data_IF_329821193797
#
_entry.id   IF_329821193797
#
_cell.length_a   1.000
_cell.length_b   1.000
_cell.length_c   1.000
_cell.angle_alpha   90.00
_cell.angle_beta   90.00
_cell.angle_gamma   90.00
#
_symmetry.space_group_name_H-M   'P 1'
#
loop_
_entity.id
_entity.type
_entity.pdbx_description
1 polymer ?
#
# COMPACT_ATOMS: atom_id res chain seq x y z
N UNK A 1 37.40 14.40 -25.62
CA UNK A 1 36.55 14.74 -24.01
C UNK A 1 35.46 14.42 -24.27
N UNK A 2 34.59 15.56 -24.66
CA UNK A 2 33.43 15.58 -25.19
C UNK A 2 32.25 14.30 -25.54
N UNK A 3 32.80 13.41 -26.40
CA UNK A 3 32.34 11.96 -27.27
C UNK A 3 31.94 11.11 -25.25
N UNK A 4 32.84 11.14 -24.78
CA UNK A 4 33.04 10.12 -23.32
C UNK A 4 32.27 10.73 -22.49
N UNK A 5 31.83 12.01 -22.37
CA UNK A 5 30.87 12.93 -21.84
C UNK A 5 29.06 12.56 -22.26
N UNK A 6 28.90 12.45 -23.10
CA UNK A 6 27.89 11.92 -24.20
C UNK A 6 27.27 10.54 -24.14
N UNK A 7 28.50 9.83 -23.70
CA UNK A 7 28.45 8.23 -23.71
C UNK A 7 27.68 8.30 -22.33
N UNK A 8 28.52 8.66 -21.34
CA UNK A 8 28.15 8.05 -20.10
C UNK A 8 26.71 9.35 -19.86
N UNK A 9 26.74 10.24 -20.29
CA UNK A 9 25.06 10.65 -19.97
C UNK A 9 24.11 9.86 -20.43
N UNK A 10 24.26 9.46 -21.89
CA UNK A 10 23.28 8.43 -22.49
C UNK A 10 23.27 7.29 -21.58
N UNK A 11 23.85 6.67 -20.97
CA UNK A 11 23.84 5.38 -20.39
C UNK A 11 23.62 5.78 -18.63
N UNK A 12 24.00 7.11 -18.28
CA UNK A 12 23.12 7.00 -17.03
C UNK A 12 21.74 7.40 -17.26
N UNK A 13 20.93 7.87 -18.31
CA UNK A 13 19.79 8.50 -18.47
C UNK A 13 19.10 7.14 -18.93
N UNK A 14 19.63 5.86 -19.13
CA UNK A 14 19.19 4.61 -19.43
C UNK A 14 18.80 3.58 -18.13
N UNK A 15 19.86 3.83 -17.46
CA UNK A 15 19.92 3.36 -15.92
C UNK A 15 18.52 3.97 -14.82
N UNK A 16 18.73 5.41 -15.13
CA UNK A 16 17.92 5.90 -14.09
C UNK A 16 16.08 5.80 -14.78
N UNK A 17 16.27 5.61 -16.07
CA UNK A 17 14.45 5.34 -16.92
C UNK A 17 14.47 3.78 -16.63
N UNK A 18 15.42 2.83 -16.72
CA UNK A 18 15.47 1.38 -16.21
C UNK A 18 14.48 1.29 -14.94
N UNK A 19 15.41 1.98 -14.10
CA UNK A 19 15.43 2.34 -11.96
C UNK A 19 13.69 2.43 -11.94
N UNK A 20 13.27 3.87 -12.80
CA UNK A 20 12.08 4.17 -12.75
C UNK A 20 10.94 3.21 -13.22
N UNK A 21 10.86 2.52 -14.46
CA UNK A 21 10.22 1.47 -14.70
C UNK A 21 10.16 0.12 -13.86
N UNK A 22 11.21 0.03 -13.33
CA UNK A 22 11.05 -0.94 -12.21
C UNK A 22 10.34 -0.49 -10.85
N UNK A 23 10.45 0.56 -10.47
CA UNK A 23 9.68 1.23 -9.21
C UNK A 23 8.49 0.77 -9.46
N UNK A 24 7.75 1.91 -10.86
CA UNK A 24 6.40 1.87 -10.86
C UNK A 24 5.54 0.73 -11.01
N UNK A 25 6.64 -0.54 -11.95
CA UNK A 25 6.11 -2.20 -11.93
C UNK A 25 5.65 -2.10 -10.48
N UNK A 26 7.42 -2.25 -9.34
CA UNK A 26 6.94 -2.59 -7.89
C UNK A 26 5.79 -2.20 -7.48
N UNK A 27 5.60 -0.59 -7.64
CA UNK A 27 4.38 0.01 -6.69
C UNK A 27 3.42 -0.94 -7.37
N UNK A 28 2.79 -0.82 -8.86
CA UNK A 28 1.30 -1.54 -9.24
C UNK A 28 1.25 -2.57 -8.61
N UNK A 29 2.60 -3.54 -8.65
CA UNK A 29 2.21 -5.00 -8.01
C UNK A 29 1.63 -4.98 -6.99
N UNK A 30 2.42 -4.08 -5.91
CA UNK A 30 1.70 -3.77 -4.63
C UNK A 30 0.51 -3.61 -4.23
N UNK A 31 0.04 -2.81 -5.17
CA UNK A 31 -1.23 -2.27 -5.41
C UNK A 31 -2.52 -3.32 -6.31
N UNK A 32 -2.05 -3.91 -6.48
CA UNK A 32 -2.53 -5.41 -7.38
C UNK A 32 -2.64 -6.12 -6.09
N UNK A 33 -1.88 -6.74 -5.05
CA UNK A 33 -1.60 -7.25 -3.87
C UNK A 33 -2.78 -7.13 -3.15
N UNK A 34 -2.42 -5.68 -2.82
CA UNK A 34 -3.98 -5.05 -1.50
C UNK A 34 -5.07 -4.98 -2.06
N UNK A 35 -4.96 -4.70 -3.41
CA UNK A 35 -6.91 -4.53 -3.54
C UNK A 35 -7.29 -5.80 -4.19
N UNK A 36 -6.26 -6.80 -4.29
CA UNK A 36 -6.97 -8.57 -4.28
C UNK A 36 -7.48 -9.10 -2.96
N UNK A 37 -6.18 -8.62 -1.94
CA UNK A 37 -6.30 -9.34 -0.77
C UNK A 37 -7.13 -8.77 0.30
N UNK A 38 -7.13 -7.71 0.66
CA UNK A 38 -8.01 -6.73 1.26
C UNK A 38 -9.91 -7.43 1.67
N UNK A 39 -10.37 -7.77 0.42
CA UNK A 39 -11.29 -8.57 0.69
C UNK A 39 -11.59 -9.47 0.81
N UNK A 40 -10.79 -10.49 0.56
CA UNK A 40 -10.58 -11.72 1.05
C UNK A 40 -10.19 -11.99 2.51
N UNK A 41 -9.60 -11.23 2.61
CA UNK A 41 -9.10 -11.24 4.30
C UNK A 41 -10.02 -10.64 5.13
N UNK A 42 -10.76 -9.63 5.06
CA UNK A 42 -11.63 -9.29 5.64
C UNK A 42 -13.48 -9.93 5.78
N UNK A 43 -12.78 -11.28 4.76
CA UNK A 43 -13.72 -12.09 4.81
C UNK A 43 -13.87 -13.18 5.30
N UNK A 44 -12.55 -13.73 5.41
CA UNK A 44 -11.67 -14.81 6.01
C UNK A 44 -11.82 -15.21 6.95
N UNK A 45 -12.00 -13.92 8.06
CA UNK A 45 -12.64 -13.82 9.12
C UNK A 45 -13.85 -14.49 9.84
N UNK A 46 -15.05 -14.76 8.92
CA UNK A 46 -16.08 -15.27 8.82
C UNK A 46 -15.64 -17.16 8.67
N UNK A 47 -14.76 -17.74 8.41
CA UNK A 47 -14.88 -18.76 7.38
C UNK A 47 -14.78 -19.57 8.90
N UNK A 48 -15.29 -20.79 9.37
CA UNK A 48 -15.64 -22.01 10.05
C UNK A 48 -14.71 -22.89 9.90
N UNK A 49 -13.67 -23.03 8.52
CA UNK A 49 -13.43 -24.64 8.04
C UNK A 49 -12.18 -24.01 7.57
N UNK A 50 -10.78 -24.66 7.99
CA UNK A 50 -9.53 -24.85 7.72
C UNK A 50 -8.74 -23.77 8.41
N UNK A 51 -7.07 -24.19 8.81
CA UNK A 51 -6.70 -23.35 10.06
C UNK A 51 -6.67 -22.12 9.74
N UNK A 52 -7.34 -21.06 10.23
CA UNK A 52 -7.24 -20.13 10.45
C UNK A 52 -6.08 -19.72 11.38
N UNK A 53 -5.19 -18.86 10.32
CA UNK A 53 -3.90 -18.48 10.88
C UNK A 53 -3.58 -18.03 12.49
N UNK A 54 -2.85 -18.57 12.90
CA UNK A 54 -2.68 -18.26 14.39
C UNK A 54 -2.64 -16.39 14.55
N UNK A 55 -2.80 -15.88 15.85
CA UNK A 55 -2.96 -14.99 16.37
C UNK A 55 -1.29 -14.52 15.58
N UNK A 56 -0.21 -14.83 15.98
CA UNK A 56 0.53 -14.38 15.79
C UNK A 56 0.95 -13.96 14.13
N UNK A 57 0.58 -15.38 13.52
CA UNK A 57 0.74 -15.08 11.99
C UNK A 57 -0.38 -14.09 11.46
N UNK A 58 -1.48 -14.03 12.49
CA UNK A 58 -2.51 -12.48 11.76
C UNK A 58 -1.97 -11.35 11.53
N UNK A 59 -1.74 -11.22 12.88
CA UNK A 59 -0.48 -9.56 13.30
C UNK A 59 0.88 -9.68 12.51
N UNK A 60 1.41 -10.50 11.97
CA UNK A 60 2.23 -10.34 11.11
C UNK A 60 2.15 -9.99 10.16
N UNK A 61 0.46 -10.50 9.59
CA UNK A 61 0.21 -9.99 8.23
C UNK A 61 -0.22 -8.70 8.15
N UNK A 62 -1.25 -8.48 8.94
CA UNK A 62 -1.22 -6.85 9.42
C UNK A 62 0.07 -6.01 9.74
N UNK A 63 1.09 -6.38 9.77
CA UNK A 63 2.22 -5.45 10.14
C UNK A 63 2.82 -5.20 8.24
N UNK A 64 2.70 -6.22 7.84
CA UNK A 64 3.08 -6.53 6.33
C UNK A 64 2.16 -5.47 5.05
N UNK A 65 1.05 -5.56 6.12
CA UNK A 65 0.49 -5.03 5.09
C UNK A 65 -0.04 -3.24 5.03
N UNK A 66 0.25 -3.13 6.82
CA UNK A 66 0.71 -1.92 7.11
C UNK A 66 2.17 -0.98 6.24
N UNK A 67 3.15 -1.75 6.05
CA UNK A 67 4.46 -1.22 5.49
C UNK A 67 4.43 -1.33 4.21
N UNK A 68 3.10 -2.26 3.88
CA UNK A 68 2.98 -2.23 1.80
C UNK A 68 2.53 -1.22 2.06
N UNK A 69 0.78 -0.50 2.41
CA UNK A 69 0.49 0.62 1.90
C UNK A 69 1.21 1.82 2.45
N UNK A 70 2.20 1.62 3.63
CA UNK A 70 3.33 2.64 3.69
C UNK A 70 4.07 3.14 2.43
N UNK A 71 4.76 1.87 2.09
CA UNK A 71 5.38 2.37 1.01
C UNK A 71 4.63 2.32 -0.74
N UNK A 72 3.67 2.77 -0.82
CA UNK A 72 2.83 3.31 -1.87
C UNK A 72 3.58 4.67 -2.10
N UNK A 73 4.14 5.55 -1.26
CA UNK A 73 4.53 6.95 -0.86
C UNK A 73 3.25 7.70 -1.61
N UNK A 74 2.25 7.84 -2.64
CA UNK A 74 1.47 8.49 -3.13
C UNK A 74 -0.30 8.04 -2.11
N UNK A 75 -0.46 9.62 -1.94
CA UNK A 75 -1.58 9.41 -0.61
C UNK A 75 -2.76 8.68 -1.75
N UNK A 76 -3.31 8.85 -2.98
CA UNK A 76 -4.03 8.76 -3.63
C UNK A 76 -4.36 7.03 -3.97
N UNK A 77 -2.77 6.29 -3.56
CA UNK A 77 -3.22 5.31 -3.81
C UNK A 77 -2.61 4.85 -2.56
N UNK A 78 -2.66 5.19 -1.46
CA UNK A 78 -2.84 4.99 -0.05
C UNK A 78 -4.44 4.90 0.02
N UNK A 79 -5.35 6.26 -0.16
CA UNK A 79 -6.59 6.30 0.26
C UNK A 79 -7.39 5.18 -0.64
N UNK A 80 -7.19 5.07 -1.92
CA UNK A 80 -7.77 3.99 -2.50
C UNK A 80 -8.09 2.68 -1.76
N UNK A 81 -6.61 2.16 -0.97
CA UNK A 81 -6.42 1.45 -0.19
C UNK A 81 -7.27 1.27 1.18
N UNK A 82 -7.23 1.82 1.47
CA UNK A 82 -7.55 1.91 2.82
C UNK A 82 -9.32 2.52 2.81
N UNK A 83 -9.79 2.89 1.96
CA UNK A 83 -11.45 3.29 1.52
C UNK A 83 -11.56 1.79 1.47
N UNK A 84 -11.34 0.72 0.54
CA UNK A 84 -11.84 -0.38 0.50
C UNK A 84 -11.65 -0.83 1.68
N UNK A 85 -9.89 -1.62 2.15
CA UNK A 85 -10.44 -2.20 3.86
C UNK A 85 -11.06 -1.35 4.24
N UNK A 86 -11.67 -0.01 4.18
CA UNK A 86 -12.41 0.19 5.29
C UNK A 86 -14.10 0.16 5.18
N UNK A 87 -14.69 -0.21 3.64
CA UNK A 87 -15.66 -0.60 3.15
C UNK A 87 -15.53 -1.91 3.92
N UNK A 88 -14.59 -3.07 3.37
CA UNK A 88 -14.84 -4.49 3.72
C UNK A 88 -15.23 -4.32 5.05
N UNK A 89 -14.20 -4.01 6.25
CA UNK A 89 -14.17 -4.04 7.27
C UNK A 89 -15.33 -3.60 7.90
N UNK A 90 -15.52 -2.64 7.49
CA UNK A 90 -17.21 -1.95 8.19
C UNK A 90 -18.28 -2.68 7.79
N UNK A 91 -18.54 -3.53 6.73
CA UNK A 91 -19.37 -4.22 6.31
C UNK A 91 -19.65 -5.70 7.19
N UNK A 92 -18.60 -6.29 7.78
CA UNK A 92 -18.37 -7.37 8.42
C UNK A 92 -18.58 -7.42 9.97
N UNK A 93 -19.58 -7.27 10.12
CA UNK A 93 -20.13 -7.04 11.94
C UNK A 93 -19.33 -7.98 13.13
N UNK A 94 -19.06 -9.21 12.35
CA UNK A 94 -18.53 -9.95 13.35
C UNK A 94 -16.82 -9.91 13.10
N UNK A 95 -16.25 -9.09 12.17
CA UNK A 95 -14.61 -9.31 11.52
C UNK A 95 -14.43 -7.93 12.04
N UNK A 96 -12.63 -8.40 13.16
CA UNK A 96 -12.16 -7.66 13.58
C UNK A 96 -10.81 -7.11 13.01
N UNK A 97 -10.84 -8.69 12.05
CA UNK A 97 -9.22 -8.13 11.17
C UNK A 97 -9.61 -8.16 9.63
N UNK A 98 -8.72 -7.79 8.97
CA UNK A 98 -7.49 -7.38 9.70
C UNK A 98 -7.59 -5.50 9.92
N UNK A 99 -7.21 -5.31 11.07
CA UNK A 99 -6.88 -4.40 11.51
C UNK A 99 -5.45 -2.98 10.91
N UNK A 100 -6.23 -2.22 9.96
CA UNK A 100 -5.57 -1.56 9.79
C UNK A 100 -5.90 0.10 10.28
N UNK A 101 -6.52 0.16 11.22
CA UNK A 101 -6.75 1.30 12.22
C UNK A 101 -5.49 2.52 11.75
N UNK A 102 -4.75 1.76 12.39
CA UNK A 102 -3.47 2.26 12.26
C UNK A 102 -2.67 3.03 11.31
N UNK A 103 -2.70 2.89 9.99
CA UNK A 103 -2.50 3.27 8.68
C UNK A 103 -3.45 3.86 8.24
N UNK A 104 -4.76 4.00 8.55
CA UNK A 104 -6.02 5.02 7.90
C UNK A 104 -5.81 6.34 9.25
N UNK A 105 -5.85 6.04 9.95
CA UNK A 105 -5.43 7.60 11.19
C UNK A 105 -4.01 7.75 10.76
N UNK A 106 -2.93 7.24 10.53
CA UNK A 106 -1.96 8.08 9.95
C UNK A 106 -2.20 9.08 8.35
N UNK A 107 -3.02 8.39 7.82
CA UNK A 107 -3.06 8.82 6.18
C UNK A 107 -3.91 10.35 6.52
N UNK A 108 -5.43 9.70 7.27
CA UNK A 108 -6.37 10.96 7.42
C UNK A 108 -5.41 12.27 8.83
N UNK A 109 -4.43 11.91 9.09
CA UNK A 109 -3.60 13.03 9.83
C UNK A 109 -3.07 13.88 8.55
N UNK A 110 -1.91 12.87 7.85
CA UNK A 110 -1.53 13.63 6.68
C UNK A 110 -2.34 14.44 5.54
N UNK A 111 -3.23 13.52 5.19
CA UNK A 111 -4.13 14.71 4.32
C UNK A 111 -5.02 15.70 5.24
N UNK A 112 -5.12 15.27 5.95
CA UNK A 112 -5.72 16.70 6.95
C UNK A 112 -4.75 18.09 7.16
N UNK A 113 -3.36 17.52 7.07
CA UNK A 113 -2.43 18.69 6.93
C UNK A 113 -2.08 19.40 5.91
N UNK A 114 -2.28 18.11 4.71
CA UNK A 114 -1.99 19.24 3.37
C UNK A 114 -3.46 19.69 2.53
N UNK A 115 -4.24 19.56 3.26
CA UNK A 115 -5.84 20.58 3.05
C UNK A 115 -5.74 21.80 3.69
N UNK A 116 -5.64 21.79 5.09
CA UNK A 116 -4.90 23.10 5.70
C UNK A 116 -3.73 24.01 4.76
N UNK A 117 -2.82 23.41 4.73
CA UNK A 117 -1.52 23.76 4.11
C UNK A 117 -1.79 24.65 2.32
N UNK A 118 -3.10 24.10 1.85
CA UNK A 118 -3.44 24.47 0.54
C UNK A 118 -4.46 25.58 0.59
N UNK A 119 -4.82 26.10 1.65
CA UNK A 119 -5.63 27.13 2.33
C UNK A 119 -5.18 28.65 3.26
N UNK A 120 -3.92 28.06 3.01
CA UNK A 120 -2.94 29.47 3.89
C UNK A 120 -2.16 29.82 2.83
#
# INVERSE_FOLDING_TARGET
>A
MVALLFKHAKQLGKDEADDEIKKEQHKQTKMQMLMSWLPLLCRASNGTDVPVLSIGERAELERVLEETIEMLEDEDDQEKVLSLWLHHFTHCLSSDWPNLHGSYARWCNTSRKLLLHHHA
#
